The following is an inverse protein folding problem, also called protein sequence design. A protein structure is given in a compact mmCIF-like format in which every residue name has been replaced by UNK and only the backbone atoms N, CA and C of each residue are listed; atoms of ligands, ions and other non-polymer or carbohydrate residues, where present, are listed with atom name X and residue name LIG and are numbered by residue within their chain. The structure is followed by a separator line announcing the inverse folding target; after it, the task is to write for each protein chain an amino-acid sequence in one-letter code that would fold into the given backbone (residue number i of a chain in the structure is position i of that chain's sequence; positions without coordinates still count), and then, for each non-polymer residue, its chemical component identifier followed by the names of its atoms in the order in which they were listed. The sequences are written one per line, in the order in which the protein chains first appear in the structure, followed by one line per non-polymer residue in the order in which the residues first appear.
data_IF_251823329901
#
_entry.id   IF_251823329901
#
_cell.length_a   1.000
_cell.length_b   1.000
_cell.length_c   1.000
_cell.angle_alpha   90.00
_cell.angle_beta   90.00
_cell.angle_gamma   90.00
#
_symmetry.space_group_name_H-M   'P 1'
#
loop_
_entity.id
_entity.type
_entity.pdbx_description
1 polymer ?
#
# COMPACT_ATOMS: atom_id res chain seq x y z
N UNK A 1 -16.91 9.69 -20.82
CA UNK A 1 -16.91 8.62 -20.10
C UNK A 1 -16.56 9.30 -18.75
N UNK A 2 -17.09 9.29 -17.67
CA UNK A 2 -16.86 9.79 -16.45
C UNK A 2 -15.82 9.21 -15.92
N UNK A 3 -14.92 10.82 -15.27
CA UNK A 3 -13.69 10.77 -14.85
C UNK A 3 -14.08 10.03 -13.63
N UNK A 4 -13.29 9.01 -13.02
CA UNK A 4 -13.29 8.54 -12.06
C UNK A 4 -12.08 8.69 -11.05
N UNK A 5 -12.31 9.84 -9.93
CA UNK A 5 -12.08 10.50 -9.30
C UNK A 5 -11.92 9.80 -7.72
N UNK A 6 -10.73 9.69 -7.53
CA UNK A 6 -10.10 8.74 -5.71
C UNK A 6 -9.54 9.60 -4.54
N UNK A 7 -10.28 10.01 -3.76
CA UNK A 7 -9.74 10.54 -2.73
C UNK A 7 -9.28 10.08 -1.43
N UNK A 8 -8.14 10.18 -0.98
CA UNK A 8 -6.95 9.29 -0.63
C UNK A 8 -6.77 10.15 0.94
N UNK A 9 -6.91 10.23 2.14
CA UNK A 9 -6.91 10.73 3.20
C UNK A 9 -5.72 10.53 3.49
N UNK A 10 -4.71 11.64 3.84
CA UNK A 10 -3.16 10.43 4.12
C UNK A 10 -3.36 11.13 5.34
N UNK A 11 -2.58 10.52 6.38
CA UNK A 11 -2.49 10.73 8.11
C UNK A 11 -0.98 10.14 8.20
N UNK A 12 -0.63 11.32 8.91
CA UNK A 12 0.78 11.03 9.97
C UNK A 12 0.43 10.43 10.98
N UNK A 13 1.09 9.14 11.39
CA UNK A 13 1.18 8.68 12.62
C UNK A 13 2.49 8.28 13.34
N UNK A 14 3.63 9.46 13.39
CA UNK A 14 5.09 9.50 13.87
C UNK A 14 5.10 9.81 15.05
N UNK A 15 6.05 8.66 15.58
CA UNK A 15 6.37 8.61 16.97
C UNK A 15 6.69 10.58 17.77
N UNK A 16 6.67 10.97 17.32
CA UNK A 16 6.98 12.87 18.06
C UNK A 16 5.23 13.17 17.96
N UNK A 17 4.38 12.89 17.40
CA UNK A 17 2.91 13.41 17.42
C UNK A 17 2.29 12.50 18.64
N UNK A 18 1.58 13.50 19.04
CA UNK A 18 0.79 13.27 20.06
C UNK A 18 -0.27 11.98 19.67
N UNK A 19 -0.78 12.28 18.72
CA UNK A 19 -2.05 11.96 17.84
C UNK A 19 -1.86 11.77 16.39
N UNK A 20 -2.48 10.68 15.70
CA UNK A 20 -2.78 10.50 14.52
C UNK A 20 -3.43 12.02 13.39
N UNK A 21 -2.66 12.57 12.83
CA UNK A 21 -3.02 13.81 12.30
C UNK A 21 -3.40 13.59 10.67
N UNK A 22 -4.20 14.75 10.75
CA UNK A 22 -4.39 14.43 8.66
C UNK A 22 -3.37 15.21 7.95
N UNK A 23 -2.97 14.56 7.31
CA UNK A 23 -1.37 15.58 6.92
C UNK A 23 -2.15 16.35 5.54
N UNK A 24 -3.15 15.54 4.36
CA UNK A 24 -3.74 16.28 3.41
C UNK A 24 -4.21 14.76 2.61
N UNK A 25 -4.72 15.40 1.45
CA UNK A 25 -5.55 14.18 0.82
C UNK A 25 -4.81 14.43 -0.78
N UNK A 26 -4.45 13.07 -1.27
CA UNK A 26 -4.35 12.70 -2.38
C UNK A 26 -5.38 12.33 -2.78
N UNK A 27 -5.31 12.69 -4.40
CA UNK A 27 -6.52 12.57 -5.29
C UNK A 27 -5.86 12.29 -6.55
N UNK A 28 -6.36 10.64 -7.17
CA UNK A 28 -5.85 10.01 -8.17
C UNK A 28 -7.22 10.10 -9.41
N UNK A 29 -7.10 10.82 -10.23
CA UNK A 29 -7.91 10.74 -11.37
C UNK A 29 -7.51 10.30 -12.77
N UNK A 30 -8.65 9.30 -12.88
CA UNK A 30 -8.55 8.69 -14.12
C UNK A 30 -8.56 9.09 -15.47
N UNK A 31 -7.47 9.48 -15.97
CA UNK A 31 -7.96 9.82 -17.79
C UNK A 31 -7.60 8.40 -18.36
N UNK A 32 -7.69 8.62 -19.78
CA UNK A 32 -6.90 7.59 -20.34
C UNK A 32 -6.69 6.19 -20.41
N UNK A 33 -6.60 5.88 -19.27
CA UNK A 33 -6.71 4.19 -18.69
C UNK A 33 -4.85 4.95 -17.88
N UNK A 34 -4.70 5.68 -17.80
CA UNK A 34 -3.81 6.01 -16.08
C UNK A 34 -4.30 7.12 -15.46
N UNK A 35 -3.72 7.24 -14.26
CA UNK A 35 -4.03 8.01 -13.34
C UNK A 35 -2.85 9.53 -12.80
N UNK A 36 -3.85 10.10 -12.89
CA UNK A 36 -3.22 11.88 -12.51
C UNK A 36 -3.06 12.03 -11.06
N UNK A 37 -1.92 12.24 -10.86
CA UNK A 37 -2.38 12.44 -8.90
C UNK A 37 -2.28 14.26 -8.75
N UNK A 38 -2.84 13.97 -7.57
CA UNK A 38 -2.53 16.04 -7.10
C UNK A 38 -3.00 15.58 -5.51
N UNK A 39 -2.01 16.50 -4.96
CA UNK A 39 -2.03 16.39 -3.11
C UNK A 39 -1.88 17.94 -3.04
N UNK A 40 -2.99 17.96 -2.39
CA UNK A 40 -3.00 18.93 -1.26
C UNK A 40 -2.96 18.81 0.45
N UNK A 41 -2.40 19.74 1.17
CA UNK A 41 -2.06 19.46 2.29
C UNK A 41 -2.87 20.22 3.24
N UNK A 42 -3.31 19.86 3.94
CA UNK A 42 -4.49 20.40 5.35
C UNK A 42 -3.92 21.62 5.94
N UNK A 43 -4.66 22.74 6.04
CA UNK A 43 -4.20 23.61 6.37
C UNK A 43 -3.77 23.85 7.77
N UNK A 44 -4.33 22.84 8.90
CA UNK A 44 -4.09 22.48 10.20
C UNK A 44 -3.11 21.77 10.38
N UNK A 45 -2.57 20.64 8.99
CA UNK A 45 -1.17 20.62 9.04
C UNK A 45 -0.11 21.54 8.81
N UNK A 46 -0.18 21.84 7.80
CA UNK A 46 0.48 23.54 7.50
C UNK A 46 0.78 24.37 8.71
N UNK A 47 -0.19 24.56 9.80
CA UNK A 47 -0.17 25.21 10.90
C UNK A 47 0.16 24.65 11.95
N UNK A 48 0.58 23.11 12.32
CA UNK A 48 0.53 22.44 13.40
C UNK A 48 2.14 22.60 13.57
N UNK A 49 2.77 23.26 12.90
CA UNK A 49 4.44 23.09 13.12
C UNK A 49 4.93 21.77 13.11
N UNK A 50 4.18 21.27 12.35
CA UNK A 50 5.08 19.81 12.56
C UNK A 50 5.05 19.01 10.88
N UNK A 51 4.65 20.01 10.16
CA UNK A 51 4.96 20.15 8.82
C UNK A 51 6.67 19.85 8.40
N UNK A 52 6.69 18.99 7.18
CA UNK A 52 8.13 19.12 7.19
C UNK A 52 8.17 18.30 5.41
N UNK A 53 9.36 18.87 4.70
CA UNK A 53 9.38 18.96 3.30
C UNK A 53 9.93 17.32 3.24
N UNK A 54 9.05 16.71 2.58
CA UNK A 54 9.51 14.90 3.05
C UNK A 54 9.76 14.77 1.43
N UNK A 55 9.05 15.15 0.33
CA UNK A 55 8.84 14.97 -0.92
C UNK A 55 9.92 16.11 -1.77
N UNK A 56 10.90 15.95 -2.32
CA UNK A 56 11.36 17.52 -3.41
C UNK A 56 10.17 17.78 -4.00
N UNK A 57 9.55 17.04 -4.20
CA UNK A 57 8.30 17.32 -5.63
C UNK A 57 6.72 17.94 -4.74
N UNK A 58 7.18 17.98 -3.50
CA UNK A 58 6.00 18.60 -2.60
C UNK A 58 6.29 19.82 -2.01
N UNK A 59 6.14 21.14 -2.12
CA UNK A 59 6.39 22.50 -1.04
C UNK A 59 5.39 22.40 -0.34
N UNK A 60 5.54 23.17 0.94
CA UNK A 60 4.53 23.36 1.72
C UNK A 60 3.93 24.86 2.29
N UNK A 61 2.56 24.37 0.90
CA UNK A 61 1.69 25.14 0.57
C UNK A 61 0.40 24.64 0.55
N UNK A 62 -0.59 25.59 0.49
CA UNK A 62 -2.14 24.97 0.91
C UNK A 62 -2.47 25.03 -0.84
N UNK A 63 -3.26 24.01 -1.31
CA UNK A 63 -3.96 23.55 -2.75
C UNK A 63 -2.88 22.67 -3.42
N UNK A 64 -3.88 22.22 -4.61
CA UNK A 64 -3.29 21.32 -5.26
C UNK A 64 -2.45 21.25 -5.65
N UNK A 65 -1.21 20.87 -5.54
CA UNK A 65 0.13 20.32 -6.17
C UNK A 65 0.23 18.89 -7.00
N UNK A 66 0.61 19.00 -8.01
CA UNK A 66 0.81 18.37 -9.59
C UNK A 66 2.18 17.50 -9.43
N UNK A 67 2.34 16.82 -9.61
CA UNK A 67 3.64 15.95 -10.43
C UNK A 67 4.22 16.98 -11.56
N UNK A 68 5.32 16.98 -11.72
CA UNK A 68 5.93 17.98 -13.03
C UNK A 68 6.52 17.19 -13.75
N UNK A 69 6.89 15.69 -13.58
CA UNK A 69 7.89 14.73 -14.28
C UNK A 69 6.36 13.63 -14.61
N UNK A 70 7.06 12.62 -15.44
CA UNK A 70 6.49 11.77 -15.72
C UNK A 70 6.54 10.50 -14.98
N UNK A 71 6.84 10.65 -13.54
CA UNK A 71 6.17 10.01 -12.33
C UNK A 71 4.78 9.33 -11.94
N UNK A 72 4.80 8.44 -11.77
CA UNK A 72 3.79 7.63 -11.59
C UNK A 72 2.46 8.44 -10.45
N UNK A 73 3.42 8.69 -9.29
CA UNK A 73 3.18 9.48 -8.45
C UNK A 73 4.43 10.01 -7.44
N UNK A 74 4.04 10.88 -6.21
CA UNK A 74 5.08 11.43 -5.76
C UNK A 74 5.89 10.72 -5.17
N UNK A 75 6.98 11.05 -4.44
CA UNK A 75 8.40 9.81 -4.13
C UNK A 75 7.65 9.27 -2.51
N UNK A 76 6.81 10.08 -2.03
CA UNK A 76 6.52 10.43 -0.84
C UNK A 76 5.49 8.99 -0.35
N UNK A 77 4.68 8.98 -1.69
CA UNK A 77 3.87 7.67 -1.64
C UNK A 77 4.09 6.55 -1.72
N UNK A 78 5.09 6.45 -3.26
CA UNK A 78 5.90 5.72 -3.73
C UNK A 78 6.61 4.51 -2.84
N UNK A 79 7.05 5.57 -1.54
CA UNK A 79 8.15 4.78 -0.87
C UNK A 79 6.52 3.79 0.30
N UNK A 80 5.79 4.21 0.14
CA UNK A 80 4.59 3.48 1.00
C UNK A 80 3.89 2.88 -0.16
N UNK A 81 3.93 2.23 -1.13
CA UNK A 81 3.70 1.68 -2.58
C UNK A 81 4.17 0.30 -2.28
N UNK A 82 3.73 -1.12 -2.86
CA UNK A 82 4.69 -2.24 -3.45
C UNK A 82 4.77 -1.86 -4.00
N UNK A 83 6.55 -3.00 -3.95
CA UNK A 83 7.41 -3.30 -4.89
C UNK A 83 6.91 -4.23 -5.61
N UNK A 84 8.22 -4.29 -7.18
CA UNK A 84 7.67 -5.14 -8.37
C UNK A 84 6.86 -6.59 -7.99
N UNK A 85 7.31 -7.39 -6.67
CA UNK A 85 7.22 -8.23 -6.14
C UNK A 85 5.74 -8.28 -5.93
N UNK A 86 5.60 -7.41 -4.90
CA UNK A 86 4.34 -7.41 -4.00
C UNK A 86 3.21 -6.94 -5.19
N UNK A 87 3.09 -6.18 -5.87
CA UNK A 87 2.40 -6.31 -6.69
C UNK A 87 1.86 -7.15 -8.09
N UNK A 88 2.67 -8.27 -8.19
CA UNK A 88 2.91 -9.53 -8.82
C UNK A 88 1.61 -10.41 -7.58
N UNK A 89 2.42 -10.18 -6.62
CA UNK A 89 0.88 -10.82 -5.99
C UNK A 89 -0.35 -10.48 -5.27
N UNK A 90 -0.12 -8.96 -5.61
CA UNK A 90 -1.59 -8.64 -5.60
C UNK A 90 -2.67 -8.61 -6.60
N UNK A 91 -1.97 -8.45 -8.02
CA UNK A 91 -2.39 -9.23 -9.20
C UNK A 91 -3.02 -10.12 -9.02
N UNK A 92 -2.29 -11.45 -8.64
CA UNK A 92 -2.56 -12.73 -8.46
C UNK A 92 -4.11 -13.10 -7.81
N UNK A 93 -3.96 -12.31 -6.47
CA UNK A 93 -4.59 -11.91 -5.46
C UNK A 93 -6.29 -11.57 -5.90
N UNK A 94 -5.89 -10.76 -6.87
CA UNK A 94 -7.49 -10.26 -7.56
C UNK A 94 -7.44 -11.26 -8.59
N UNK A 95 -6.88 -11.67 -9.43
CA UNK A 95 -7.46 -12.52 -10.47
C UNK A 95 -7.87 -14.06 -9.82
N UNK A 96 -7.65 -14.19 -8.37
CA UNK A 96 -8.19 -15.81 -7.44
C UNK A 96 -9.47 -15.09 -6.71
N UNK A 97 -9.78 -13.69 -6.91
CA UNK A 97 -11.05 -13.14 -6.11
C UNK A 97 -11.99 -12.65 -7.43
N UNK A 98 -11.58 -12.86 -8.54
CA UNK A 98 -12.57 -12.32 -10.11
C UNK A 98 -12.81 -13.77 -10.04
N UNK A 99 -12.22 -14.73 -9.91
CA UNK A 99 -12.80 -16.05 -10.43
C UNK A 99 -13.81 -16.77 -9.24
N UNK A 100 -13.54 -16.69 -7.96
CA UNK A 100 -14.17 -17.00 -6.91
C UNK A 100 -15.76 -16.49 -6.64
N UNK A 101 -15.50 -14.95 -7.33
CA UNK A 101 -16.70 -14.13 -7.02
C UNK A 101 -17.56 -14.24 -8.47
N UNK A 102 -17.08 -15.29 -9.63
CA UNK A 102 -17.53 -15.18 -11.06
C UNK A 102 -17.62 -13.45 -11.40
N UNK A 103 -16.60 -12.68 -11.61
CA UNK A 103 -16.97 -11.34 -12.22
C UNK A 103 -15.44 -11.26 -12.98
N UNK A 104 -15.04 -10.56 -14.39
CA UNK A 104 -14.09 -9.87 -14.66
C UNK A 104 -13.12 -9.23 -13.74
N UNK A 105 -11.89 -9.58 -14.01
CA UNK A 105 -10.41 -8.98 -13.13
C UNK A 105 -10.55 -7.84 -13.60
N UNK A 106 -10.29 -7.15 -12.26
CA UNK A 106 -10.17 -5.93 -12.28
C UNK A 106 -8.84 -4.89 -12.83
N UNK A 107 -8.81 -4.76 -13.49
CA UNK A 107 -7.10 -4.09 -13.41
C UNK A 107 -6.66 -2.90 -12.09
N UNK A 108 -5.89 -3.55 -12.14
CA UNK A 108 -5.19 -2.83 -10.82
C UNK A 108 -4.47 -1.40 -11.14
N UNK A 109 -4.73 -0.06 -10.70
CA UNK A 109 -4.13 0.90 -10.81
C UNK A 109 -3.03 1.60 -9.74
N UNK A 110 -2.46 2.32 -10.05
CA UNK A 110 -1.19 3.43 -8.70
C UNK A 110 -2.16 3.37 -7.24
N UNK A 111 -3.29 4.11 -7.80
CA UNK A 111 -4.14 3.96 -5.85
C UNK A 111 -4.53 2.65 -5.73
N UNK A 112 -5.23 2.03 -6.28
CA UNK A 112 -4.98 0.61 -5.92
C UNK A 112 -3.91 -0.40 -5.34
N UNK A 113 -2.75 -0.08 -5.70
CA UNK A 113 -1.67 -1.05 -5.13
C UNK A 113 -0.63 -0.61 -4.08
N UNK A 114 -0.97 1.46 -3.61
CA UNK A 114 -0.73 1.97 -2.74
C UNK A 114 -1.76 1.98 -1.22
N UNK A 115 -3.18 2.02 -1.47
CA UNK A 115 -4.47 0.95 -1.01
C UNK A 115 -4.28 -0.08 -0.45
N UNK A 116 -3.81 -1.57 -1.59
CA UNK A 116 -3.90 -2.87 -0.85
C UNK A 116 -2.79 -3.41 -0.13
N UNK A 117 -1.71 -2.55 0.15
CA UNK A 117 -1.17 -2.98 0.73
C UNK A 117 -1.69 -2.97 2.25
N UNK A 118 -1.25 -3.23 3.46
CA UNK A 118 -1.95 -3.45 4.78
C UNK A 118 -1.50 -2.67 5.58
N UNK A 119 -2.05 -1.72 6.13
CA UNK A 119 -1.64 -0.56 7.26
C UNK A 119 -1.10 -0.57 7.97
N UNK A 120 -0.64 -1.73 8.88
CA UNK A 120 0.27 -2.02 9.82
C UNK A 120 2.22 -2.30 9.44
N UNK A 121 2.00 -2.96 8.51
CA UNK A 121 2.92 -3.31 7.71
C UNK A 121 3.45 -2.46 6.17
N UNK A 122 2.66 -1.55 6.44
CA UNK A 122 3.56 -0.14 5.35
C UNK A 122 4.99 0.31 5.85
N UNK A 123 5.54 0.85 4.88
CA UNK A 123 7.24 1.89 5.08
C UNK A 123 6.54 2.90 5.40
N UNK A 124 7.11 3.44 6.36
CA UNK A 124 6.45 4.83 6.76
C UNK A 124 6.40 5.57 7.79
N UNK A 125 5.80 6.13 7.84
CA UNK A 125 4.43 6.96 8.90
C UNK A 125 3.23 7.31 8.49
N UNK A 126 2.86 6.89 7.46
CA UNK A 126 1.99 7.10 6.98
C UNK A 126 0.36 6.43 6.59
N UNK A 127 -0.85 6.47 6.97
CA UNK A 127 -1.70 5.91 6.80
C UNK A 127 -2.85 6.30 6.25
N UNK A 128 -3.54 5.26 5.07
CA UNK A 128 -4.54 5.95 4.50
C UNK A 128 -5.85 5.36 4.91
N UNK A 129 -6.82 6.58 4.00
CA UNK A 129 -8.24 5.79 4.32
C UNK A 129 -8.90 6.81 2.93
N UNK A 130 -10.35 5.84 2.31
CA UNK A 130 -10.65 6.23 1.85
C UNK A 130 -12.25 7.46 2.16
N UNK A 131 -12.55 6.73 3.25
CA UNK A 131 -13.71 8.20 4.40
C UNK A 131 -13.18 8.19 5.16
N UNK A 132 -13.27 9.59 5.59
CA UNK A 132 -12.43 10.28 7.09
C UNK A 132 -12.37 9.36 7.95
N UNK A 133 -14.18 8.91 8.20
CA UNK A 133 -15.01 8.28 9.12
C UNK A 133 -14.51 6.91 8.95
N UNK A 134 -13.68 6.20 8.04
CA UNK A 134 -13.80 5.02 8.01
C UNK A 134 -12.01 4.20 8.84
N UNK A 135 -11.99 3.08 8.33
CA UNK A 135 -10.92 2.57 9.22
C UNK A 135 -9.41 2.36 8.12
N UNK A 136 -8.25 2.66 8.52
CA UNK A 136 -7.17 2.56 7.50
C UNK A 136 -7.21 1.63 6.64
N UNK A 137 -6.42 1.82 5.85
CA UNK A 137 -6.51 0.83 4.29
C UNK A 137 -4.94 0.44 4.08
N UNK A 138 -5.15 -1.19 3.38
CA UNK A 138 -5.47 -2.14 4.05
C UNK A 138 -5.92 -2.57 5.01
N UNK A 139 -6.91 -3.17 5.71
CA UNK A 139 -7.35 -3.47 7.07
C UNK A 139 -7.65 -5.24 6.97
N UNK A 140 -7.56 -5.85 6.08
CA UNK A 140 -8.03 -7.51 6.09
C UNK A 140 -6.88 -7.66 6.92
N UNK A 141 -6.88 -8.24 8.15
CA UNK A 141 -5.87 -8.99 9.26
C UNK A 141 -5.59 -10.30 8.35
N UNK A 142 -6.18 -11.03 7.79
CA UNK A 142 -5.57 -11.90 6.62
C UNK A 142 -4.43 -11.72 6.02
N UNK A 143 -4.27 -10.20 5.71
CA UNK A 143 -2.77 -9.61 4.81
C UNK A 143 -1.92 -9.42 6.38
N UNK A 144 -2.23 -9.72 7.34
CA UNK A 144 -1.10 -8.91 8.59
C UNK A 144 0.29 -10.40 8.04
N UNK A 145 0.88 -9.65 8.50
CA UNK A 145 2.83 -10.37 8.78
C UNK A 145 2.25 -11.73 9.47
N UNK A 146 2.82 -12.86 9.17
CA UNK A 146 2.59 -13.80 9.71
C UNK A 146 3.73 -13.85 11.41
N UNK A 147 3.45 -14.90 12.18
CA UNK A 147 4.06 -14.74 13.21
C UNK A 147 5.69 -15.18 12.58
N UNK A 148 6.48 -14.78 14.02
CA UNK A 148 7.94 -15.75 13.63
C UNK A 148 8.38 -17.14 13.79
N UNK A 149 7.18 -17.73 14.60
CA UNK A 149 7.48 -19.27 14.19
C UNK A 149 6.79 -19.84 12.38
N UNK A 150 6.55 -18.95 11.66
CA UNK A 150 6.15 -19.25 10.72
C UNK A 150 7.74 -19.09 9.50
N UNK A 151 8.41 -18.82 9.68
CA UNK A 151 9.81 -18.46 9.04
C UNK A 151 10.26 -19.74 8.32
N UNK A 152 9.66 -21.17 8.84
CA UNK A 152 10.02 -22.24 7.94
C UNK A 152 9.13 -22.46 6.93
N UNK A 153 7.53 -21.93 7.44
CA UNK A 153 6.51 -22.15 6.46
C UNK A 153 6.33 -20.78 5.09
N UNK A 154 6.91 -19.82 5.58
CA UNK A 154 7.33 -18.85 5.03
C UNK A 154 8.51 -19.11 3.07
N UNK A 155 9.56 -20.14 4.15
CA UNK A 155 10.47 -20.70 2.89
C UNK A 155 9.74 -21.53 2.24
N UNK A 156 9.13 -22.16 3.12
CA UNK A 156 8.05 -23.08 1.86
C UNK A 156 7.31 -22.39 1.14
N UNK A 157 6.60 -21.63 1.32
CA UNK A 157 5.92 -20.70 0.47
C UNK A 157 6.61 -20.22 -0.67
N UNK A 158 7.45 -19.74 -0.07
CA UNK A 158 8.08 -18.62 -1.25
C UNK A 158 8.81 -19.29 -2.29
N UNK A 159 9.61 -21.05 -1.68
CA UNK A 159 10.24 -21.57 -3.17
C UNK A 159 9.25 -22.37 -3.90
N UNK A 160 7.98 -22.31 -3.11
CA UNK A 160 6.63 -23.37 -3.83
C UNK A 160 5.83 -22.25 -4.98
N UNK A 161 6.12 -21.00 -4.71
CA UNK A 161 5.47 -20.12 -5.43
C UNK A 161 6.38 -19.39 -6.54
N UNK A 162 7.49 -19.66 -6.75
CA UNK A 162 8.76 -19.68 -7.42
C UNK A 162 8.30 -20.16 -8.96
N UNK A 163 8.11 -21.70 -8.08
CA UNK A 163 8.19 -23.27 -8.92
C UNK A 163 6.88 -23.03 -9.45
N UNK A 164 5.54 -22.50 -9.07
CA UNK A 164 4.36 -23.09 -9.14
C UNK A 164 3.76 -21.40 -9.84
N UNK A 165 4.01 -20.45 -9.88
CA UNK A 165 3.24 -18.89 -9.98
C UNK A 165 1.94 -19.17 -11.04
N UNK A 166 2.50 -19.62 -12.15
CA UNK A 166 1.27 -19.96 -13.00
C UNK A 166 0.59 -20.97 -12.97
N UNK A 167 0.32 -22.04 -11.58
CA UNK A 167 -0.20 -23.22 -11.76
C UNK A 167 -1.61 -22.37 -10.34
N UNK A 168 -2.79 -22.49 -10.80
CA UNK A 168 -3.98 -22.26 -10.05
C UNK A 168 -4.17 -23.89 -9.15
N UNK A 169 -3.57 -23.31 -7.78
CA UNK A 169 -4.14 -24.38 -6.97
C UNK A 169 -4.83 -24.06 -5.91
N UNK A 170 -5.65 -24.46 -4.94
CA UNK A 170 -6.04 -23.87 -3.75
C UNK A 170 -4.92 -23.67 -2.54
N UNK A 171 -3.75 -24.43 -2.35
CA UNK A 171 -2.65 -24.02 -1.70
C UNK A 171 -2.07 -22.22 -1.88
N UNK A 172 -2.39 -22.33 -3.50
CA UNK A 172 -1.61 -20.78 -3.96
C UNK A 172 -2.31 -19.38 -3.19
N UNK A 173 -3.24 -19.56 -2.96
CA UNK A 173 -4.18 -18.63 -1.88
C UNK A 173 -3.68 -18.16 -0.82
N UNK A 174 -3.56 -19.91 -0.28
CA UNK A 174 -2.75 -19.62 0.90
C UNK A 174 -1.29 -19.43 1.56
N UNK A 175 -0.45 -19.45 0.75
CA UNK A 175 0.61 -19.26 -0.09
C UNK A 175 1.18 -17.67 -0.33
N UNK A 176 0.40 -17.03 -1.23
CA UNK A 176 -0.29 -15.65 -1.16
C UNK A 176 -0.46 -14.83 -0.38
N UNK A 177 -1.50 -15.43 0.61
CA UNK A 177 -2.06 -14.37 1.75
C UNK A 177 -0.84 -14.46 2.51
N UNK A 178 0.00 -15.56 3.26
CA UNK A 178 1.19 -15.52 3.45
C UNK A 178 2.82 -14.80 3.35
N UNK A 179 2.56 -14.61 1.91
CA UNK A 179 3.81 -14.20 1.57
C UNK A 179 3.20 -12.54 0.95
N UNK A 180 1.92 -11.68 0.68
CA UNK A 180 1.18 -10.27 0.59
C UNK A 180 1.76 -9.60 1.66
N UNK A 181 1.54 -10.48 2.98
CA UNK A 181 0.96 -10.35 4.53
C UNK A 181 2.28 -9.24 5.25
N UNK A 182 3.45 -9.16 4.46
CA UNK A 182 5.06 -8.93 5.31
C UNK A 182 5.77 -8.42 4.13
N UNK A 183 5.92 -8.44 3.09
CA UNK A 183 6.71 -8.15 2.26
C UNK A 183 6.99 -6.90 1.22
N UNK A 184 5.59 -6.48 1.10
CA UNK A 184 5.23 -5.86 -0.37
C UNK A 184 5.66 -4.44 0.00
N UNK A 185 5.96 -3.85 1.03
CA UNK A 185 6.51 -2.32 1.21
C UNK A 185 8.03 -2.20 1.22
N UNK A 186 8.82 -3.54 1.52
CA UNK A 186 10.38 -3.19 1.81
C UNK A 186 11.10 -3.23 0.45
N UNK A 187 10.66 -3.51 -0.80
CA UNK A 187 11.74 -2.67 -2.19
C UNK A 187 12.52 -4.16 -2.46
N UNK A 188 12.81 -4.23 -3.20
CA UNK A 188 13.67 -4.79 -3.81
C UNK A 188 13.11 -6.22 -5.14
N UNK A 189 13.98 -7.20 -5.92
CA UNK A 189 13.39 -7.63 -6.83
C UNK A 189 13.31 -9.25 -6.05
N UNK A 190 13.70 -9.38 -4.68
CA UNK A 190 13.54 -10.75 -3.92
C UNK A 190 12.56 -11.14 -2.73
N UNK A 191 11.49 -12.27 -3.14
CA UNK A 191 10.92 -12.19 -1.84
C UNK A 191 11.30 -11.93 -0.35
N UNK A 192 10.80 -11.31 0.38
CA UNK A 192 10.91 -10.37 1.29
C UNK A 192 9.17 -10.39 2.43
N UNK A 193 9.85 -10.54 3.72
CA UNK A 193 8.96 -10.86 5.02
C UNK A 193 9.25 -10.26 6.07
N UNK A 194 8.27 -8.96 6.31
CA UNK A 194 8.43 -8.71 8.12
C UNK A 194 7.80 -9.96 9.03
N UNK A 195 8.23 -10.44 10.02
CA UNK A 195 7.55 -11.31 10.88
C UNK A 195 7.41 -10.53 12.17
N UNK A 196 6.10 -10.56 12.97
CA UNK A 196 5.84 -10.36 14.17
C UNK A 196 6.32 -11.30 15.23
N UNK A 197 7.70 -11.01 16.09
CA UNK A 197 8.03 -11.53 17.24
C UNK A 197 6.91 -11.44 18.38
N UNK A 198 7.37 -12.65 19.55
CA UNK A 198 6.29 -12.67 20.43
C UNK A 198 6.02 -11.32 21.60
N UNK A 199 6.87 -10.31 21.44
CA UNK A 199 6.81 -9.31 22.51
C UNK A 199 5.81 -7.94 21.04
N UNK A 200 5.38 -8.64 20.16
CA UNK A 200 4.74 -7.60 19.11
C UNK A 200 5.40 -6.54 18.45
N UNK A 201 6.72 -6.78 18.24
CA UNK A 201 7.88 -5.95 17.35
C UNK A 201 7.95 -6.87 16.28
N UNK A 202 8.00 -5.96 15.12
CA UNK A 202 8.46 -6.25 13.85
C UNK A 202 9.62 -6.44 12.95
N UNK A 203 10.07 -7.58 12.50
CA UNK A 203 11.67 -7.65 11.74
C UNK A 203 11.26 -8.25 10.11
N UNK A 204 12.26 -7.98 9.81
CA UNK A 204 12.43 -7.94 8.25
C UNK A 204 13.22 -9.22 8.01
#
# INVERSE_FOLDING_TARGET
MKNEKKEIFIYADWAELERVQLMGILTADRLRGKEIFSFAYNDDWLESGNAKMLDPDLGLFSGNQYLKDDKPNFGLFLDSSPDRWGRVLMKRREAIHAKSENRPVNALYESDFLLGVYDLHRMGALRFKTDPDGVFLDNNKDYSAPPWISIRKLEYASLELEKNIEKDSPDLLKWLNLLIAPGSSLGGARPKASVQHADGSFWI
#
